data_IF_397003725676
#
_entry.id   IF_397003725676
#
_cell.length_a   1.000
_cell.length_b   1.000
_cell.length_c   1.000
_cell.angle_alpha   90.00
_cell.angle_beta   90.00
_cell.angle_gamma   90.00
#
_symmetry.space_group_name_H-M   'P 1'
#
loop_
_entity.id
_entity.type
_entity.pdbx_description
1 polymer ?
#
# COMPACT_ATOMS: atom_id res chain seq x y z
N UNK A 1 3.49 5.81 2.00
CA UNK A 1 4.46 7.11 1.96
C UNK A 1 4.61 8.17 1.40
N UNK A 2 4.56 8.02 -0.02
CA UNK A 2 4.77 8.76 -1.08
C UNK A 2 3.44 10.19 -0.80
N UNK A 3 2.12 9.60 -0.93
CA UNK A 3 1.03 10.56 -1.08
C UNK A 3 0.91 10.80 0.37
N UNK A 4 1.48 10.56 1.90
CA UNK A 4 1.23 10.76 2.78
C UNK A 4 2.49 12.04 3.12
N UNK A 5 3.45 11.75 2.60
CA UNK A 5 4.08 13.11 3.21
C UNK A 5 3.70 14.31 2.16
N UNK A 6 3.04 14.08 0.56
CA UNK A 6 2.62 15.31 0.25
C UNK A 6 1.30 15.72 0.78
N UNK A 7 0.73 14.96 1.53
CA UNK A 7 -0.76 14.92 1.99
C UNK A 7 -0.37 16.19 3.73
N UNK A 8 0.98 15.54 4.14
CA UNK A 8 1.26 16.05 5.09
C UNK A 8 2.50 17.15 4.69
N UNK A 9 2.68 18.04 3.65
CA UNK A 9 3.07 19.31 2.73
C UNK A 9 2.09 20.26 2.86
N UNK A 10 0.92 19.66 3.45
CA UNK A 10 -0.25 20.54 3.29
C UNK A 10 -0.67 20.71 4.90
N UNK A 11 -1.27 19.37 5.67
CA UNK A 11 -1.50 19.06 6.62
C UNK A 11 -0.19 18.38 7.37
N UNK A 12 0.76 18.84 8.37
CA UNK A 12 1.47 17.67 8.86
C UNK A 12 1.21 16.62 10.37
N UNK A 13 -0.21 17.06 9.80
CA UNK A 13 -0.98 16.44 11.47
C UNK A 13 -1.51 14.52 10.69
N UNK A 14 -1.31 14.66 9.30
CA UNK A 14 -2.42 13.90 8.76
C UNK A 14 -1.62 12.53 8.70
N UNK A 15 -2.32 11.28 8.74
CA UNK A 15 -1.78 10.25 8.58
C UNK A 15 -2.29 9.40 7.77
N UNK A 16 -2.32 8.44 6.62
CA UNK A 16 -3.45 7.79 5.60
C UNK A 16 -3.52 6.39 6.88
N UNK A 17 -4.52 5.77 7.05
CA UNK A 17 -5.35 5.03 7.83
C UNK A 17 -5.51 3.77 6.92
N UNK A 18 -4.98 2.50 7.62
CA UNK A 18 -5.29 0.81 6.85
C UNK A 18 -6.30 0.32 7.13
N UNK A 19 -6.64 -0.48 6.05
CA UNK A 19 -8.07 -0.87 6.25
C UNK A 19 -7.86 -2.21 6.02
N UNK A 20 -7.81 -3.03 7.60
CA UNK A 20 -7.63 -4.67 7.79
C UNK A 20 -8.84 -5.18 7.05
N UNK A 21 -8.76 -5.70 5.74
CA UNK A 21 -9.38 -6.44 4.99
C UNK A 21 -9.93 -7.74 5.55
N UNK A 22 -9.05 -8.32 6.24
CA UNK A 22 -9.56 -9.54 7.56
C UNK A 22 -10.64 -9.45 8.93
N UNK A 23 -11.24 -8.13 8.22
CA UNK A 23 -11.92 -8.09 9.61
C UNK A 23 -13.51 -6.88 8.95
N UNK A 24 -14.92 -6.66 9.78
CA UNK A 24 -15.85 -5.82 9.50
C UNK A 24 -14.71 -4.48 9.80
N UNK A 25 -15.22 -3.50 8.98
CA UNK A 25 -14.98 -2.19 9.16
C UNK A 25 -15.86 -0.74 8.71
N UNK A 26 -16.75 -0.95 9.39
CA UNK A 26 -17.93 -0.32 9.65
C UNK A 26 -18.17 1.19 8.99
N UNK A 27 -16.73 1.83 10.44
CA UNK A 27 -16.26 3.13 10.11
C UNK A 27 -15.86 3.42 9.06
N UNK A 28 -15.25 2.59 8.32
CA UNK A 28 -14.65 3.11 6.51
C UNK A 28 -15.68 3.07 5.68
N UNK A 29 -16.47 2.24 5.18
CA UNK A 29 -17.75 1.93 4.83
C UNK A 29 -18.56 3.00 4.82
N UNK A 30 -18.33 4.32 5.41
CA UNK A 30 -19.64 5.47 5.58
C UNK A 30 -19.62 6.53 4.64
N UNK A 31 -20.58 6.66 3.99
CA UNK A 31 -20.71 8.30 3.48
C UNK A 31 -19.91 9.73 3.93
N UNK A 32 -19.44 9.79 5.15
CA UNK A 32 -18.83 10.45 5.52
C UNK A 32 -17.06 10.05 5.43
N UNK A 33 -16.96 8.55 5.23
CA UNK A 33 -15.53 8.31 4.97
C UNK A 33 -15.02 8.05 3.34
N UNK A 34 -15.49 6.43 3.41
CA UNK A 34 -14.53 6.48 1.86
C UNK A 34 -15.94 6.02 0.92
N UNK A 35 -16.71 6.14 1.10
CA UNK A 35 -18.20 6.30 1.03
C UNK A 35 -18.93 4.58 0.43
N UNK A 36 -20.16 4.84 0.80
CA UNK A 36 -21.22 3.70 0.51
C UNK A 36 -21.61 3.30 -1.19
N UNK A 37 -21.22 2.02 -2.35
CA UNK A 37 -21.73 2.23 -3.32
C UNK A 37 -23.16 1.82 -3.32
N UNK A 38 -24.05 2.35 -4.54
CA UNK A 38 -25.54 2.09 -4.76
C UNK A 38 -25.29 0.56 -5.38
N UNK A 39 -26.85 0.10 -6.08
CA UNK A 39 -26.97 -0.85 -6.37
C UNK A 39 -25.93 -1.25 -7.97
N UNK A 40 -26.06 0.20 -8.79
CA UNK A 40 -24.98 -0.21 -9.82
C UNK A 40 -23.22 0.27 -9.55
N UNK A 41 -23.09 0.32 -8.22
CA UNK A 41 -21.88 0.11 -7.87
C UNK A 41 -21.41 1.62 -8.00
N UNK A 42 -22.15 2.83 -7.99
CA UNK A 42 -21.58 4.24 -8.03
C UNK A 42 -21.40 4.76 -6.60
N UNK A 43 -20.54 4.91 -6.03
CA UNK A 43 -20.50 5.33 -4.77
C UNK A 43 -20.38 6.77 -4.27
N UNK A 44 -21.40 6.60 -3.08
CA UNK A 44 -21.99 7.77 -2.71
C UNK A 44 -21.42 8.29 -1.62
N UNK A 45 -21.60 9.87 -1.38
CA UNK A 45 -20.43 10.61 -0.03
C UNK A 45 -21.47 11.55 0.41
N UNK A 46 -21.48 11.61 1.94
CA UNK A 46 -22.17 13.28 2.55
C UNK A 46 -21.43 14.69 1.49
N UNK A 47 -22.71 15.46 1.58
CA UNK A 47 -21.75 16.65 0.78
C UNK A 47 -20.76 17.38 1.67
N UNK A 48 -20.86 16.99 2.95
CA UNK A 48 -19.17 17.32 3.61
C UNK A 48 -17.80 16.63 3.02
N UNK A 49 -17.94 15.96 2.32
CA UNK A 49 -17.16 14.83 1.95
C UNK A 49 -16.23 14.83 1.16
N UNK A 50 -15.06 15.49 0.88
CA UNK A 50 -14.07 16.09 -0.66
C UNK A 50 -14.15 14.80 -1.73
N UNK A 51 -14.00 13.26 -0.87
CA UNK A 51 -14.47 12.62 -2.12
C UNK A 51 -15.52 13.16 -3.28
N UNK A 52 -16.41 13.15 -2.59
CA UNK A 52 -17.79 13.55 -3.67
C UNK A 52 -17.64 14.50 -5.13
N UNK A 53 -16.52 14.71 -5.17
CA UNK A 53 -15.90 15.50 -6.36
C UNK A 53 -14.21 14.55 -7.14
N UNK A 54 -14.16 13.51 -6.06
CA UNK A 54 -12.81 12.65 -6.82
C UNK A 54 -13.19 12.27 -7.74
N UNK A 55 -11.82 12.15 -8.75
CA UNK A 55 -11.80 12.43 -10.52
C UNK A 55 -10.63 12.09 -10.42
N UNK A 56 -10.79 10.87 -11.80
CA UNK A 56 -9.13 10.35 -12.94
C UNK A 56 -9.39 10.70 -13.74
N UNK A 57 -8.58 10.53 -14.75
CA UNK A 57 -8.34 10.90 -15.98
C UNK A 57 -9.57 11.57 -16.66
N UNK A 58 -10.00 12.72 -16.37
CA UNK A 58 -11.51 13.79 -16.74
C UNK A 58 -12.78 12.98 -16.09
N UNK A 59 -12.95 11.41 -15.80
CA UNK A 59 -14.31 10.60 -15.48
C UNK A 59 -14.63 11.30 -13.42
N UNK A 60 -15.34 11.98 -13.14
CA UNK A 60 -15.60 12.10 -11.33
C UNK A 60 -16.19 10.79 -11.34
N UNK A 61 -16.03 10.31 -10.07
CA UNK A 61 -17.05 9.59 -9.50
C UNK A 61 -16.05 8.40 -9.32
N UNK A 62 -16.42 7.12 -8.22
CA UNK A 62 -15.78 5.79 -7.66
C UNK A 62 -16.99 4.89 -8.21
N UNK A 63 -15.99 3.91 -8.72
CA UNK A 63 -17.08 2.24 -9.09
C UNK A 63 -16.79 1.54 -8.25
N UNK A 64 -17.70 0.81 -7.44
CA UNK A 64 -17.37 -0.08 -6.27
C UNK A 64 -18.52 -1.18 -6.79
N UNK A 65 -18.40 -2.24 -7.29
CA UNK A 65 -19.40 -3.14 -7.57
C UNK A 65 -19.59 -4.00 -6.33
N UNK A 66 -20.46 -4.18 -5.45
CA UNK A 66 -20.26 -4.89 -4.30
C UNK A 66 -20.35 -6.38 -4.88
N UNK A 67 -19.54 -7.36 -4.24
CA UNK A 67 -19.15 -8.31 -5.07
C UNK A 67 -19.68 -9.55 -3.06
N UNK A 68 -20.81 -10.30 -2.91
CA UNK A 68 -20.97 -10.68 -1.99
C UNK A 68 -21.45 -9.84 -0.69
N UNK A 69 -20.39 -10.42 0.66
CA UNK A 69 -20.45 -9.63 1.79
C UNK A 69 -19.76 -8.10 1.54
N UNK A 70 -20.79 -7.47 2.45
CA UNK A 70 -20.21 -5.93 2.50
C UNK A 70 -18.89 -5.95 3.86
N UNK A 71 -17.81 -4.92 3.26
CA UNK A 71 -16.44 -5.32 4.51
C UNK A 71 -17.04 -4.19 5.31
N UNK A 72 -18.03 -3.37 5.61
CA UNK A 72 -18.64 -2.49 6.26
C UNK A 72 -19.65 -3.74 7.57
N UNK A 73 -19.71 -5.04 7.12
CA UNK A 73 -20.47 -6.09 8.09
C UNK A 73 -19.76 -7.13 8.11
N UNK A 74 -19.27 -7.83 7.79
CA UNK A 74 -18.75 -9.21 7.43
C UNK A 74 -16.99 -8.88 7.09
N UNK A 75 -16.29 -9.92 7.63
CA UNK A 75 -15.12 -10.88 7.05
C UNK A 75 -15.30 -11.39 5.64
N UNK A 76 -14.40 -10.95 4.49
CA UNK A 76 -14.48 -12.29 3.89
C UNK A 76 -14.02 -13.47 4.07
N UNK A 77 -14.78 -14.51 4.32
CA UNK A 77 -13.63 -15.89 4.40
C UNK A 77 -12.99 -16.49 3.61
N UNK A 78 -12.57 -16.02 2.43
CA UNK A 78 -11.52 -16.05 1.34
C UNK A 78 -10.34 -14.86 1.82
N UNK A 79 -9.86 -14.38 2.34
CA UNK A 79 -9.56 -13.32 2.42
C UNK A 79 -8.54 -14.19 4.21
N UNK A 80 -7.42 -14.30 3.78
CA UNK A 80 -6.69 -14.54 5.03
C UNK A 80 -6.37 -13.61 5.86
N UNK A 81 -6.56 -14.14 7.32
CA UNK A 81 -6.63 -12.94 8.63
C UNK A 81 -5.36 -12.81 8.91
N UNK A 82 -4.85 -12.39 9.19
CA UNK A 82 -3.71 -11.82 9.64
C UNK A 82 -2.85 -12.27 10.35
N UNK A 83 -3.16 -13.74 11.51
CA UNK A 83 -2.96 -14.08 11.87
C UNK A 83 -2.08 -15.48 11.06
N UNK A 84 -3.07 -15.78 10.23
CA UNK A 84 -2.80 -17.05 9.26
C UNK A 84 -1.76 -16.32 8.38
N UNK A 85 -1.71 -14.41 8.25
CA UNK A 85 -0.49 -14.30 7.29
C UNK A 85 0.56 -14.15 8.17
N UNK A 86 0.64 -13.91 9.09
CA UNK A 86 2.18 -13.77 9.62
C UNK A 86 2.75 -15.14 9.71
N UNK A 87 1.84 -15.88 10.13
CA UNK A 87 2.42 -17.40 9.97
C UNK A 87 2.74 -18.42 8.53
N UNK A 88 2.69 -17.41 7.85
CA UNK A 88 3.58 -17.66 6.37
C UNK A 88 4.67 -17.79 6.09
N UNK A 89 5.51 -18.03 7.56
CA UNK A 89 7.42 -18.26 7.42
C UNK A 89 7.81 -17.05 7.41
N UNK A 90 8.90 -17.17 8.48
CA UNK A 90 10.46 -16.54 8.44
C UNK A 90 11.11 -15.96 7.15
N UNK A 91 10.77 -16.42 6.02
CA UNK A 91 11.27 -15.43 5.00
C UNK A 91 10.56 -15.42 3.66
N UNK A 92 11.50 -14.17 3.11
CA UNK A 92 10.37 -13.14 2.51
C UNK A 92 9.66 -13.93 1.18
N UNK A 93 10.74 -15.23 0.93
CA UNK A 93 9.81 -16.42 -0.14
C UNK A 93 8.78 -16.71 0.35
N UNK A 94 8.91 -17.08 1.47
CA UNK A 94 7.80 -17.47 2.02
C UNK A 94 6.45 -16.51 2.08
N UNK A 95 6.51 -15.57 3.12
CA UNK A 95 5.97 -14.09 3.52
C UNK A 95 5.02 -13.64 2.05
N UNK A 96 5.90 -13.71 1.10
CA UNK A 96 5.38 -12.83 -0.30
C UNK A 96 4.01 -13.77 -1.04
N UNK A 97 4.00 -14.34 -0.48
CA UNK A 97 2.81 -15.16 -0.66
C UNK A 97 1.45 -14.43 -0.38
N UNK A 98 1.69 -13.47 0.57
CA UNK A 98 0.81 -12.93 0.56
C UNK A 98 0.04 -12.23 -0.37
N UNK A 99 0.56 -11.73 -1.39
CA UNK A 99 0.59 -10.87 -2.41
C UNK A 99 -0.78 -11.23 -2.79
N UNK A 100 -0.63 -12.76 -3.01
CA UNK A 100 -1.84 -13.89 -3.78
C UNK A 100 -2.81 -13.28 -2.96
N UNK A 101 -2.83 -13.45 -1.72
CA UNK A 101 -3.79 -13.34 -0.40
C UNK A 101 -3.11 -13.28 1.16
N UNK A 102 -3.55 -12.38 1.19
CA UNK A 102 -5.02 -11.53 1.26
C UNK A 102 -4.71 -10.27 0.50
N UNK A 103 -3.86 -9.70 -0.31
CA UNK A 103 -3.22 -8.27 -0.55
C UNK A 103 -4.37 -8.69 -2.26
N UNK A 104 -4.07 -9.57 -2.62
CA UNK A 104 -4.91 -10.18 -4.23
C UNK A 104 -6.32 -10.63 -3.46
N UNK A 105 -6.62 -11.20 -3.05
CA UNK A 105 -8.18 -11.08 -2.17
C UNK A 105 -8.58 -10.05 -2.12
N UNK A 106 -8.04 -9.28 -1.40
CA UNK A 106 -8.54 -7.47 -0.42
C UNK A 106 -9.39 -6.87 -1.76
N UNK A 107 -8.33 -6.58 -3.15
CA UNK A 107 -8.87 -6.27 -4.50
C UNK A 107 -9.84 -7.01 -5.16
N UNK A 108 -10.27 -7.89 -4.93
CA UNK A 108 -11.48 -8.59 -6.24
C UNK A 108 -12.41 -9.60 -4.70
N UNK A 109 -12.27 -9.33 -4.13
CA UNK A 109 -13.56 -10.16 -3.19
C UNK A 109 -14.40 -9.58 -2.50
N UNK A 110 -14.30 -8.28 -2.39
CA UNK A 110 -14.97 -7.06 -1.53
C UNK A 110 -16.39 -6.62 -2.80
N UNK A 111 -15.48 -6.27 -4.23
CA UNK A 111 -16.21 -4.99 -4.44
C UNK A 111 -14.98 -5.94 -6.19
N UNK A 112 -16.04 -5.68 -7.32
CA UNK A 112 -15.43 -4.73 -8.78
C UNK A 112 -15.55 -3.50 -8.97
N UNK A 113 -14.91 -3.54 -10.09
CA UNK A 113 -14.63 -1.48 -10.45
C UNK A 113 -13.44 -1.34 -10.51
N UNK A 114 -13.26 -0.32 -10.51
CA UNK A 114 -11.41 0.41 -10.29
C UNK A 114 -10.76 -0.25 -9.99
N UNK A 115 -11.23 -0.30 -8.43
CA UNK A 115 -10.22 -1.73 -7.07
C UNK A 115 -9.85 -2.84 -7.44
N UNK A 116 -10.50 -3.39 -8.46
CA UNK A 116 -10.07 -5.21 -8.68
C UNK A 116 -9.34 -5.14 -9.93
N UNK A 117 -8.89 -4.27 -10.57
CA UNK A 117 -8.06 -4.26 -12.14
C UNK A 117 -6.33 -3.61 -11.59
N UNK A 118 -5.67 -4.15 -11.80
CA UNK A 118 -4.07 -3.68 -11.58
C UNK A 118 -4.29 -2.07 -12.52
N UNK A 119 -4.47 -2.36 -13.71
CA UNK A 119 -4.11 -0.76 -14.18
C UNK A 119 -4.89 0.07 -14.01
N UNK A 120 -6.38 -0.22 -13.17
CA UNK A 120 -7.51 0.90 -12.76
C UNK A 120 -7.54 1.22 -10.90
N UNK A 121 -6.45 0.21 -10.25
CA UNK A 121 -6.63 -0.12 -8.92
C UNK A 121 -6.57 1.23 -7.99
N UNK A 122 -5.39 2.47 -8.24
CA UNK A 122 -4.76 3.22 -8.03
C UNK A 122 -6.36 4.78 -8.25
N UNK A 123 -7.16 4.33 -9.02
CA UNK A 123 -8.30 5.44 -9.35
C UNK A 123 -9.42 5.54 -7.99
N UNK A 124 -9.15 4.28 -7.55
CA UNK A 124 -10.53 4.49 -6.37
C UNK A 124 -9.31 4.33 -4.94
N UNK A 125 -9.92 6.13 -4.19
CA UNK A 125 -9.11 6.07 -2.97
C UNK A 125 -8.83 5.30 -1.82
N UNK A 126 -9.91 4.23 -1.73
CA UNK A 126 -9.66 2.91 -1.43
C UNK A 126 -8.44 2.26 -1.45
N UNK A 127 -7.80 2.21 -2.23
CA UNK A 127 -6.46 2.04 -2.92
C UNK A 127 -5.57 2.01 -2.10
N UNK A 128 -5.24 3.12 -1.32
CA UNK A 128 -4.04 3.94 -0.18
C UNK A 128 -4.65 3.00 1.10
N UNK A 129 -5.56 3.12 1.63
CA UNK A 129 -6.04 2.56 2.66
C UNK A 129 -5.68 0.64 2.52
N UNK A 130 -6.27 0.38 1.78
CA UNK A 130 -5.65 -1.00 1.40
C UNK A 130 -4.18 -1.79 1.33
N UNK A 131 -3.37 -0.56 0.84
CA UNK A 131 -1.91 -0.81 0.60
C UNK A 131 -1.39 -0.12 1.95
N UNK A 132 -2.06 0.84 2.99
CA UNK A 132 -1.76 1.18 4.29
C UNK A 132 -1.62 -0.57 5.13
N UNK A 133 -2.43 -1.47 4.60
CA UNK A 133 -2.22 -2.59 5.45
C UNK A 133 -1.78 -3.50 5.48
N UNK A 134 -1.54 -3.71 3.77
CA UNK A 134 -0.37 -4.17 3.09
C UNK A 134 0.91 -4.04 4.16
N UNK A 135 1.34 -2.59 3.51
CA UNK A 135 2.29 -2.26 4.18
C UNK A 135 2.75 -2.73 5.94
N UNK A 136 1.49 -2.58 6.49
CA UNK A 136 1.45 -2.73 7.88
C UNK A 136 1.76 -4.35 8.08
N UNK A 137 1.07 -5.03 7.67
CA UNK A 137 1.44 -7.22 7.36
C UNK A 137 2.63 -6.77 7.12
N UNK A 138 3.43 -6.39 6.40
CA UNK A 138 4.93 -6.32 5.79
C UNK A 138 5.43 -6.06 7.30
N UNK A 139 5.55 -5.08 7.69
CA UNK A 139 5.40 -4.41 8.93
C UNK A 139 5.78 -5.06 10.05
N UNK A 140 4.76 -5.60 10.50
CA UNK A 140 4.47 -7.06 11.47
C UNK A 140 5.69 -7.74 11.36
N UNK A 141 5.94 -8.47 9.90
CA UNK A 141 5.83 -9.62 9.66
C UNK A 141 7.27 -9.22 9.79
N UNK A 142 8.62 -8.03 9.73
CA UNK A 142 9.44 -7.69 9.54
C UNK A 142 9.73 -7.79 11.40
N UNK A 143 9.07 -7.45 12.26
CA UNK A 143 9.28 -6.69 13.35
C UNK A 143 9.05 -8.52 14.41
N UNK A 144 8.22 -9.19 14.24
CA UNK A 144 8.38 -10.34 14.31
C UNK A 144 9.45 -11.46 14.02
N UNK A 145 10.17 -11.68 12.93
CA UNK A 145 11.06 -12.75 12.76
C UNK A 145 12.15 -11.72 12.43
N UNK A 146 12.21 -10.56 12.39
CA UNK A 146 13.86 -9.73 12.53
C UNK A 146 14.64 -9.24 11.14
N UNK A 147 13.18 -9.11 10.12
CA UNK A 147 14.25 -8.54 8.70
C UNK A 147 14.02 -7.52 8.82
N UNK A 148 14.88 -6.78 8.86
CA UNK A 148 15.18 -5.85 8.72
C UNK A 148 16.60 -4.95 8.06
N UNK A 149 17.46 -5.64 7.99
CA UNK A 149 18.57 -5.68 7.19
C UNK A 149 18.22 -6.41 6.21
N UNK A 150 18.81 -5.68 4.88
CA UNK A 150 18.91 -6.01 3.32
C UNK A 150 19.94 -6.88 2.75
N UNK A 151 20.70 -7.43 3.83
CA UNK A 151 22.07 -7.94 3.55
C UNK A 151 21.81 -9.41 4.19
N UNK A 152 20.54 -9.67 4.77
CA UNK A 152 20.07 -11.11 5.10
C UNK A 152 18.88 -11.38 3.97
N UNK A 153 19.43 -12.84 3.43
CA UNK A 153 19.02 -13.24 2.06
C UNK A 153 17.12 -13.63 2.46
N UNK A 154 17.21 -13.78 3.59
CA UNK A 154 15.67 -14.53 4.53
C UNK A 154 14.59 -12.59 4.42
N UNK A 155 15.16 -11.78 4.53
CA UNK A 155 14.79 -10.25 4.51
C UNK A 155 13.74 -10.04 3.31
N UNK A 156 14.66 -10.07 2.34
CA UNK A 156 14.24 -10.05 0.45
C UNK A 156 14.83 -10.71 -0.34
N UNK A 157 13.86 -10.91 -1.16
CA UNK A 157 14.69 -11.65 -2.60
C UNK A 157 15.64 -10.42 -3.52
N UNK A 158 16.93 -10.78 -3.85
CA UNK A 158 17.08 -10.59 -5.04
C UNK A 158 17.69 -11.67 -6.33
N UNK A 159 16.94 -10.98 -7.46
CA UNK A 159 17.31 -12.06 -8.45
C UNK A 159 17.87 -11.15 -9.50
N UNK A 160 19.49 -10.95 -8.92
CA UNK A 160 20.81 -10.56 -9.78
C UNK A 160 20.60 -10.42 -11.33
N UNK A 161 19.92 -11.57 -11.77
CA UNK A 161 19.38 -11.41 -13.60
C UNK A 161 18.19 -11.81 -13.50
N UNK A 162 17.40 -10.30 -13.29
CA UNK A 162 15.89 -10.59 -13.79
C UNK A 162 15.26 -10.72 -14.83
N UNK A 163 14.30 -11.30 -15.35
CA UNK A 163 13.60 -10.71 -16.62
C UNK A 163 12.90 -9.30 -16.78
N UNK A 164 13.07 -8.77 -17.77
CA UNK A 164 12.51 -7.44 -18.01
C UNK A 164 11.79 -7.01 -17.26
N UNK A 165 10.60 -8.14 -16.75
CA UNK A 165 9.32 -7.58 -15.99
C UNK A 165 9.64 -7.55 -14.29
N UNK A 166 10.83 -7.74 -14.17
CA UNK A 166 11.36 -7.76 -13.12
C UNK A 166 12.67 -6.60 -12.40
N UNK A 167 12.58 -6.00 -13.45
CA UNK A 167 13.44 -4.47 -13.41
C UNK A 167 12.92 -3.58 -12.43
N UNK A 168 13.84 -3.16 -12.03
CA UNK A 168 14.00 -2.56 -10.28
C UNK A 168 13.02 -3.00 -9.26
N UNK A 169 13.30 -4.11 -9.04
CA UNK A 169 12.66 -5.09 -7.95
C UNK A 169 14.03 -5.58 -7.36
N UNK A 170 14.75 -5.43 -7.67
CA UNK A 170 16.08 -5.58 -6.93
C UNK A 170 16.85 -4.82 -5.26
N UNK A 171 17.16 -5.31 -4.51
CA UNK A 171 17.75 -4.61 -3.79
C UNK A 171 18.53 -3.35 -4.27
N UNK A 172 18.87 -3.18 -4.97
CA UNK A 172 19.75 -2.04 -5.37
C UNK A 172 19.37 -1.25 -6.56
N UNK A 173 18.19 -1.54 -6.88
CA UNK A 173 17.25 -0.90 -8.46
C UNK A 173 16.29 0.68 -7.50
N UNK A 174 16.65 1.69 -8.24
CA UNK A 174 15.70 2.64 -7.80
C UNK A 174 14.40 2.79 -7.95
N UNK A 175 13.50 3.00 -7.24
CA UNK A 175 11.84 2.96 -7.36
C UNK A 175 11.69 4.03 -8.46
N UNK A 176 10.90 3.26 -9.33
CA UNK A 176 10.28 4.19 -10.49
C UNK A 176 8.68 4.31 -9.97
N UNK A 177 7.95 5.67 -9.90
CA UNK A 177 9.03 6.36 -11.20
C UNK A 177 9.88 7.98 -10.01
N UNK A 178 9.91 7.35 -9.30
CA UNK A 178 10.78 8.56 -8.31
C UNK A 178 11.96 8.94 -9.39
N UNK A 179 12.52 7.97 -9.75
CA UNK A 179 13.76 8.07 -10.27
C UNK A 179 14.07 8.56 -11.96
N UNK A 180 12.59 9.11 -12.44
CA UNK A 180 12.57 9.38 -13.62
C UNK A 180 12.73 8.96 -14.94
N UNK A 181 12.66 7.62 -14.89
CA UNK A 181 13.88 6.77 -15.84
C UNK A 181 11.97 6.15 -16.45
N UNK A 182 12.27 6.79 -17.84
CA UNK A 182 11.46 6.56 -19.28
C UNK A 182 11.86 5.81 -20.73
N UNK A 183 12.95 5.20 -19.84
CA UNK A 183 13.06 3.86 -21.20
C UNK A 183 12.99 2.80 -20.95
N UNK A 184 12.55 2.01 -22.08
CA UNK A 184 12.20 0.72 -22.21
C UNK A 184 12.85 -0.43 -20.96
N UNK A 185 12.58 -1.07 -20.17
CA UNK A 185 11.06 -1.45 -20.02
C UNK A 185 9.61 -0.73 -19.81
N UNK A 186 10.85 0.76 -19.08
CA UNK A 186 9.36 1.56 -18.22
C UNK A 186 8.38 2.43 -19.59
N UNK A 187 6.85 2.65 -18.95
CA UNK A 187 6.67 3.43 -19.70
C UNK A 187 7.24 4.36 -19.79
N UNK A 188 6.55 5.42 -21.63
CA UNK A 188 7.63 6.65 -21.58
C UNK A 188 7.36 7.84 -20.94
N UNK A 189 6.47 8.08 -19.96
CA UNK A 189 6.53 9.17 -18.92
C UNK A 189 6.44 8.16 -17.57
N UNK A 190 7.32 9.14 -16.21
CA UNK A 190 7.33 8.91 -15.03
C UNK A 190 6.31 10.17 -14.39
N UNK A 191 5.19 10.03 -13.54
CA UNK A 191 4.43 10.74 -13.58
C UNK A 191 4.96 10.99 -11.87
N UNK A 192 4.21 12.13 -11.05
CA UNK A 192 4.69 12.68 -9.92
C UNK A 192 6.55 13.09 -9.55
N UNK A 193 7.22 13.36 -10.57
CA UNK A 193 8.37 13.66 -9.98
C UNK A 193 9.28 12.75 -8.55
N UNK A 194 9.94 13.37 -8.07
CA UNK A 194 10.91 12.58 -7.35
C UNK A 194 10.21 12.57 -6.26
N UNK A 195 10.55 11.26 -4.89
CA UNK A 195 9.56 11.34 -3.91
C UNK A 195 9.80 12.39 -2.79
N UNK A 196 8.19 12.62 -2.82
CA UNK A 196 8.60 13.66 -1.64
C UNK A 196 9.28 13.37 -0.09
N UNK A 197 9.81 14.71 0.29
CA UNK A 197 10.41 14.88 1.50
C UNK A 197 9.50 14.77 2.79
N UNK A 198 10.73 14.52 3.51
CA UNK A 198 10.01 14.56 4.80
C UNK A 198 10.17 15.62 6.20
N UNK A 199 9.53 16.21 6.30
CA UNK A 199 9.62 17.20 7.52
C UNK A 199 10.42 16.76 8.86
N UNK A 200 10.28 15.22 9.11
CA UNK A 200 10.95 15.53 10.24
C UNK A 200 12.61 13.77 10.53
N UNK A 201 12.25 13.10 9.45
CA UNK A 201 13.77 12.21 8.45
C UNK A 201 13.97 12.47 7.46
N UNK A 202 15.25 12.64 7.04
CA UNK A 202 15.61 12.62 5.64
C UNK A 202 15.68 11.72 4.51
N UNK A 203 15.31 10.28 5.17
CA UNK A 203 15.35 9.08 4.74
C UNK A 203 13.93 9.03 3.88
N UNK A 204 13.86 8.16 3.15
CA UNK A 204 14.97 7.72 1.91
C UNK A 204 15.91 8.28 0.70
N UNK A 205 15.29 10.20 1.40
CA UNK A 205 15.69 10.42 -0.23
C UNK A 205 14.22 10.61 -1.40
N UNK A 206 15.00 11.55 -2.37
CA UNK A 206 14.46 11.81 -3.13
C UNK A 206 14.26 10.34 -4.41
N UNK A 207 15.29 9.57 -4.34
CA UNK A 207 15.47 8.31 -5.65
C UNK A 207 15.69 7.30 -4.73
N UNK A 208 14.81 6.74 -3.74
CA UNK A 208 14.98 6.08 -3.30
C UNK A 208 15.70 4.37 -4.11
N UNK A 209 16.17 3.70 -3.45
CA UNK A 209 16.60 2.02 -3.82
C UNK A 209 15.68 1.05 -3.23
N UNK A 210 15.09 -0.15 -3.67
CA UNK A 210 14.38 -0.90 -2.59
C UNK A 210 15.11 -1.53 -1.39
N UNK A 211 16.20 -1.15 -1.39
CA UNK A 211 17.15 -1.69 -0.02
C UNK A 211 16.58 -0.32 1.19
N UNK A 212 16.56 0.75 0.45
CA UNK A 212 16.34 2.23 1.48
C UNK A 212 14.69 1.73 2.15
N UNK A 213 14.04 1.03 1.50
CA UNK A 213 12.79 0.98 2.07
C UNK A 213 12.54 -0.28 3.20
N UNK A 214 13.16 -1.24 3.47
CA UNK A 214 13.33 -2.17 4.49
C UNK A 214 13.64 -1.81 5.70
N UNK A 215 14.42 -0.88 6.11
CA UNK A 215 14.66 -0.63 8.00
C UNK A 215 14.00 0.78 7.86
N UNK A 216 12.16 0.38 7.85
CA UNK A 216 11.36 1.56 8.35
C UNK A 216 11.97 2.24 9.88
N UNK A 217 11.81 1.25 10.56
CA UNK A 217 12.16 2.04 12.06
C UNK A 217 13.26 2.43 12.18
N UNK A 218 14.20 1.76 11.80
CA UNK A 218 15.93 2.43 11.33
C UNK A 218 16.32 1.57 12.82
N UNK A 219 15.81 0.15 12.95
CA UNK A 219 16.48 -0.87 13.94
C UNK A 219 17.95 -1.17 13.51
N UNK A 220 18.75 -1.19 12.12
CA UNK A 220 19.90 -1.56 11.92
C UNK A 220 20.97 -0.52 11.55
N UNK A 221 19.96 0.47 10.99
CA UNK A 221 20.72 1.80 11.44
C UNK A 221 19.20 3.36 11.16
N UNK A 222 19.90 3.88 12.24
CA UNK A 222 18.54 4.69 12.84
C UNK A 222 18.61 5.84 11.66
N UNK A 223 19.64 6.24 10.96
CA UNK A 223 19.29 6.82 9.94
C UNK A 223 18.34 6.31 8.77
N UNK A 224 18.21 5.39 8.57
CA UNK A 224 17.22 4.71 7.58
C UNK A 224 16.09 4.89 7.92
N UNK A 225 15.92 5.22 9.52
CA UNK A 225 13.78 5.65 9.78
C UNK A 225 13.13 6.49 8.80
N UNK A 226 12.21 5.65 8.37
CA UNK A 226 11.22 6.68 7.54
C UNK A 226 9.93 7.63 7.44
N UNK A 227 10.09 7.61 9.09
CA UNK A 227 9.32 8.63 9.82
C UNK A 227 8.08 8.08 9.80
N UNK A 228 7.44 7.14 9.58
CA UNK A 228 6.15 6.75 9.82
C UNK A 228 6.27 5.30 10.91
N UNK A 229 4.79 5.34 11.56
CA UNK A 229 4.71 4.16 11.97
C UNK A 229 3.19 3.48 12.65
N UNK A 230 3.06 1.97 12.66
CA UNK A 230 1.86 1.90 12.77
C UNK A 230 1.34 1.05 14.19
N UNK A 231 0.08 1.85 14.84
CA UNK A 231 -0.04 1.76 15.75
C UNK A 231 -0.01 0.61 16.84
N UNK A 232 0.06 -0.62 16.34
CA UNK A 232 -0.12 -2.23 16.48
C UNK A 232 1.12 -3.04 15.93
N UNK A 233 2.12 -2.68 15.05
CA UNK A 233 3.12 -3.21 14.86
C UNK A 233 4.77 -2.58 16.58
N UNK A 234 5.56 -3.31 17.25
CA UNK A 234 5.79 -3.21 17.76
C UNK A 234 7.38 -2.11 17.67
N UNK A 235 7.25 -0.79 18.32
CA UNK A 235 8.53 -0.33 18.21
C UNK A 235 9.56 -1.18 18.83
N UNK A 236 11.21 -0.65 18.25
CA UNK A 236 12.28 -1.80 18.59
C UNK A 236 12.67 -0.97 19.84
#
# INVERSE_FOLDING_TARGET
MDLERELQAIDPAVTIPYWRFDRPAPNLFTTDFIGVPDALGTVGFSPANPLQFWATDGVQGILRRQLGVSPGDQANPNIRTETQTLALGGSYQNFRTMQINPHGSAHVNYFGGSISSIPTAAKDPLFFLLHCNVDRLWAKWQSQVGRYDANVAAAYESKPNPPNWLAGHNLNDTLWPWNGIVTPPRPSTAPGGPMADSSCVPAPGRHPQVSDMLDFQGVVNSSAKLGFAYDDVPSP
#
